data_IF_160937414915
#
_entry.id   IF_160937414915
#
_cell.length_a   1.000
_cell.length_b   1.000
_cell.length_c   1.000
_cell.angle_alpha   90.00
_cell.angle_beta   90.00
_cell.angle_gamma   90.00
#
_symmetry.space_group_name_H-M   'P 1'
#
loop_
_entity.id
_entity.type
_entity.pdbx_description
1 polymer ?
#
# COMPACT_ATOMS: atom_id res chain seq x y z
N UNK A 1 -6.26 -0.34 11.06
CA UNK A 1 -5.23 -0.62 9.89
C UNK A 1 -4.78 0.28 8.83
N UNK A 2 -5.68 0.33 8.03
CA UNK A 2 -5.29 1.37 6.98
C UNK A 2 -4.94 2.55 7.57
N UNK A 3 -5.74 3.51 8.49
CA UNK A 3 -5.50 4.73 9.00
C UNK A 3 -3.79 4.42 9.67
N UNK A 4 -3.66 3.66 10.64
CA UNK A 4 -2.36 3.43 11.10
C UNK A 4 -1.12 2.98 9.96
N UNK A 5 -1.75 2.47 8.97
CA UNK A 5 -0.77 2.37 7.65
C UNK A 5 -0.02 3.69 7.03
N UNK A 6 -0.89 4.40 6.69
CA UNK A 6 -1.18 6.11 6.48
C UNK A 6 0.02 6.82 7.88
N UNK A 7 -0.71 6.51 8.42
CA UNK A 7 0.14 7.42 9.63
C UNK A 7 1.74 6.69 9.83
N UNK A 8 1.90 5.76 9.18
CA UNK A 8 3.48 4.88 9.07
C UNK A 8 4.17 5.41 7.78
N UNK A 9 2.88 5.76 6.23
CA UNK A 9 4.10 5.60 5.32
C UNK A 9 3.62 6.77 4.31
N UNK A 10 2.14 7.26 4.82
CA UNK A 10 1.71 8.70 4.42
C UNK A 10 2.37 9.32 4.60
N UNK A 11 2.05 11.20 3.81
CA UNK A 11 2.38 12.33 4.36
C UNK A 11 1.65 12.42 4.93
N UNK A 12 2.04 13.49 6.35
CA UNK A 12 1.54 14.28 7.07
C UNK A 12 0.83 15.56 6.69
N UNK A 13 -0.18 16.18 6.81
CA UNK A 13 -1.39 17.14 6.53
C UNK A 13 -1.74 17.88 7.78
N UNK A 14 -1.60 18.92 7.45
CA UNK A 14 -2.17 19.69 8.64
C UNK A 14 -3.21 20.64 8.31
N UNK A 15 -4.80 19.93 8.57
CA UNK A 15 -5.37 20.93 8.05
C UNK A 15 -5.85 22.15 8.58
N UNK A 16 -5.47 23.51 7.87
CA UNK A 16 -5.33 24.32 8.91
C UNK A 16 -7.12 25.15 8.85
N UNK A 17 -7.30 24.79 8.21
CA UNK A 17 -8.92 25.41 7.84
C UNK A 17 -10.55 25.28 8.63
N UNK A 18 -10.27 24.25 10.26
CA UNK A 18 -10.57 23.86 10.76
C UNK A 18 -10.48 24.25 12.39
N UNK A 19 -11.40 24.46 13.23
CA UNK A 19 -11.49 24.91 14.46
C UNK A 19 -10.37 24.16 15.31
N UNK A 20 -10.00 23.39 15.48
CA UNK A 20 -9.44 21.88 15.84
C UNK A 20 -8.50 21.74 14.53
N UNK A 21 -6.72 21.83 14.78
CA UNK A 21 -6.02 21.44 13.99
C UNK A 21 -5.71 19.98 13.86
N UNK A 22 -6.50 19.80 12.85
CA UNK A 22 -6.77 18.39 12.40
C UNK A 22 -5.44 18.27 11.65
N UNK A 23 -4.52 16.86 11.90
CA UNK A 23 -3.28 16.09 11.76
C UNK A 23 -4.44 14.74 10.72
N UNK A 24 -4.30 14.83 9.51
CA UNK A 24 -4.78 13.64 8.40
C UNK A 24 -2.99 13.31 7.98
N UNK A 25 -3.23 12.04 7.38
CA UNK A 25 -2.19 11.46 6.54
C UNK A 25 -2.84 11.14 5.24
N UNK A 26 -1.80 11.33 4.43
CA UNK A 26 -2.59 10.74 2.75
C UNK A 26 -2.24 8.82 2.81
N UNK A 27 -2.90 8.75 1.64
CA UNK A 27 -2.36 7.27 1.52
C UNK A 27 -0.97 7.05 1.50
N UNK A 28 -0.76 5.86 1.94
CA UNK A 28 0.55 5.34 2.40
C UNK A 28 1.50 5.21 0.68
N UNK A 29 2.78 6.02 1.17
CA UNK A 29 3.56 6.29 -0.39
C UNK A 29 4.16 4.49 -0.35
N UNK A 30 3.67 4.46 -1.77
CA UNK A 30 4.73 2.96 -2.42
C UNK A 30 6.22 3.10 -2.06
N UNK A 31 6.82 3.98 -2.25
CA UNK A 31 8.11 4.16 -2.49
C UNK A 31 8.50 3.81 -1.14
N UNK A 32 7.70 4.45 -0.24
CA UNK A 32 8.20 4.29 1.18
C UNK A 32 7.94 3.19 2.08
N UNK A 33 6.55 2.62 1.37
CA UNK A 33 7.26 1.08 1.52
C UNK A 33 7.92 0.36 1.12
N UNK A 34 8.07 0.07 -0.16
CA UNK A 34 9.05 -0.99 -0.76
C UNK A 34 10.24 -0.75 -0.06
N UNK A 35 10.99 0.52 0.22
CA UNK A 35 12.24 0.78 0.48
C UNK A 35 12.63 0.31 2.12
N UNK A 36 11.85 0.50 2.88
CA UNK A 36 11.88 -0.02 4.03
C UNK A 36 12.04 -1.39 4.75
N UNK A 37 12.79 -2.04 4.96
CA UNK A 37 13.35 -3.47 4.79
C UNK A 37 12.82 -4.06 6.72
N UNK A 38 12.32 -2.90 7.36
CA UNK A 38 11.67 -3.42 8.72
C UNK A 38 10.15 -3.34 8.91
N UNK A 39 9.62 -3.06 7.35
CA UNK A 39 8.29 -2.37 7.26
C UNK A 39 7.43 -3.75 7.79
N UNK A 40 7.64 -5.27 7.27
CA UNK A 40 7.07 -6.24 7.88
C UNK A 40 7.16 -6.32 9.99
N UNK A 41 8.25 -5.95 10.03
CA UNK A 41 8.18 -5.98 12.07
C UNK A 41 7.43 -4.90 12.32
N UNK A 42 7.48 -3.44 11.71
CA UNK A 42 6.58 -2.84 12.22
C UNK A 42 4.98 -2.87 12.12
N UNK A 43 4.68 -3.13 10.71
CA UNK A 43 3.14 -4.17 10.80
C UNK A 43 3.01 -4.86 11.59
N UNK A 44 3.71 -5.19 11.73
CA UNK A 44 3.43 -6.75 12.72
C UNK A 44 3.00 -6.30 14.36
N UNK A 45 3.61 -5.56 14.78
CA UNK A 45 3.86 -4.51 15.76
C UNK A 45 2.74 -3.64 15.89
N UNK A 46 2.21 -3.27 14.71
CA UNK A 46 0.98 -2.59 14.54
C UNK A 46 -0.34 -3.08 14.30
N UNK A 47 -0.51 -4.48 14.38
CA UNK A 47 -0.96 -5.69 14.74
C UNK A 47 -1.54 -5.99 13.21
N UNK A 48 -1.04 -5.65 12.20
CA UNK A 48 -1.42 -6.59 10.76
C UNK A 48 -1.60 -7.56 10.70
N UNK A 49 -0.89 -8.46 11.79
CA UNK A 49 -0.42 -9.86 11.94
C UNK A 49 -0.25 -10.69 10.63
N UNK A 50 -0.51 -11.47 10.03
CA UNK A 50 0.32 -12.41 9.18
C UNK A 50 0.20 -11.62 7.72
N UNK A 51 -0.96 -10.42 7.50
CA UNK A 51 -1.05 -9.95 6.25
C UNK A 51 0.09 -8.43 6.38
N UNK A 52 1.12 -8.77 7.49
CA UNK A 52 2.11 -7.91 7.48
C UNK A 52 3.11 -8.30 6.14
N UNK A 53 3.56 -9.53 6.49
CA UNK A 53 4.17 -10.24 4.90
C UNK A 53 3.56 -9.96 3.90
N UNK A 54 2.78 -10.13 3.20
CA UNK A 54 1.91 -10.04 2.46
C UNK A 54 2.10 -8.76 2.03
N UNK A 55 1.44 -7.32 2.62
CA UNK A 55 1.87 -6.12 2.29
C UNK A 55 3.47 -5.67 2.00
N UNK A 56 4.44 -6.08 3.00
CA UNK A 56 5.62 -5.82 2.60
C UNK A 56 6.25 -6.59 1.22
N UNK A 57 5.77 -7.42 1.11
CA UNK A 57 6.43 -8.64 -0.50
C UNK A 57 5.56 -7.60 -1.31
N UNK A 58 4.33 -7.12 -1.70
CA UNK A 58 3.39 -6.76 -1.71
C UNK A 58 3.96 -5.33 -2.85
N UNK A 59 4.47 -4.42 -1.63
CA UNK A 59 4.61 -3.38 -1.88
C UNK A 59 6.35 -3.40 -2.73
N UNK A 60 7.41 -4.08 -1.88
CA UNK A 60 8.66 -4.44 -3.42
C UNK A 60 8.01 -4.85 -4.22
N UNK A 61 7.22 -5.71 -4.83
CA UNK A 61 6.85 -6.23 -5.88
C UNK A 61 6.50 -5.65 -6.35
N UNK A 62 5.37 -4.71 -6.62
CA UNK A 62 4.80 -3.52 -7.21
C UNK A 62 6.25 -2.94 -7.60
N UNK A 63 6.40 -2.37 -6.62
CA UNK A 63 7.65 -1.29 -7.31
C UNK A 63 8.81 -1.73 -8.27
N UNK A 64 8.93 -3.14 -7.90
CA UNK A 64 9.83 -3.64 -8.69
C UNK A 64 9.21 -3.60 -10.47
N UNK A 65 8.06 -3.88 -10.77
CA UNK A 65 7.44 -4.20 -11.92
C UNK A 65 6.68 -2.59 -12.46
N UNK A 66 7.35 -1.62 -11.79
CA UNK A 66 6.95 -0.23 -12.42
C UNK A 66 6.03 0.53 -11.47
N UNK A 67 5.68 -0.14 -10.21
CA UNK A 67 4.79 0.62 -8.88
C UNK A 67 3.36 1.21 -9.63
N UNK A 68 3.09 2.33 -9.57
CA UNK A 68 2.10 3.24 -10.33
C UNK A 68 1.83 2.82 -11.38
N UNK A 69 2.61 2.99 -12.40
CA UNK A 69 2.96 2.97 -13.95
C UNK A 69 2.31 1.34 -14.57
N UNK A 70 2.26 0.16 -13.72
CA UNK A 70 2.25 -0.87 -14.17
C UNK A 70 0.97 -0.96 -13.24
N UNK A 71 0.33 -0.07 -12.62
CA UNK A 71 -0.76 -0.50 -11.86
C UNK A 71 -2.01 0.49 -12.98
N UNK A 72 -1.45 1.30 -13.33
CA UNK A 72 -2.49 2.27 -14.32
C UNK A 72 -3.09 1.61 -16.01
N UNK A 73 -1.65 1.04 -16.61
CA UNK A 73 -1.46 0.02 -17.91
C UNK A 73 -2.63 -0.77 -17.21
N UNK A 74 -2.76 -1.87 -16.49
CA UNK A 74 -4.10 -3.03 -15.99
C UNK A 74 -5.66 -2.34 -16.39
N UNK A 75 -5.85 -0.90 -16.04
CA UNK A 75 -6.95 -0.08 -16.59
C UNK A 75 -7.34 0.32 -18.19
N UNK A 76 -5.97 -0.01 -19.24
CA UNK A 76 -6.17 -0.42 -20.43
C UNK A 76 -6.71 -1.99 -21.04
N UNK A 77 -6.24 -3.03 -19.87
CA UNK A 77 -6.39 -4.46 -19.63
C UNK A 77 -7.80 -4.90 -20.00
N UNK A 78 -8.27 -6.43 -20.33
CA UNK A 78 -9.25 -6.63 -20.37
C UNK A 78 -9.25 -7.21 -18.74
N UNK A 79 -10.32 -7.32 -18.54
CA UNK A 79 -11.10 -7.99 -16.91
C UNK A 79 -9.95 -9.05 -16.25
N UNK A 80 -10.08 -10.14 -17.51
CA UNK A 80 -9.17 -11.71 -16.97
C UNK A 80 -7.72 -11.63 -17.40
N UNK A 81 -7.02 -10.28 -18.18
CA UNK A 81 -5.92 -10.14 -18.10
C UNK A 81 -5.45 -9.50 -16.95
N UNK A 82 -5.92 -8.54 -16.48
CA UNK A 82 -5.93 -7.77 -15.42
C UNK A 82 -5.92 -7.99 -14.16
N UNK A 83 -7.14 -9.17 -13.94
CA UNK A 83 -7.18 -10.11 -12.52
C UNK A 83 -5.96 -10.69 -12.58
N UNK A 84 -5.49 -11.97 -13.77
CA UNK A 84 -4.63 -13.06 -13.44
C UNK A 84 -3.09 -12.01 -13.37
N UNK A 85 -3.11 -10.59 -13.84
CA UNK A 85 -1.71 -9.90 -13.42
C UNK A 85 -2.08 -9.38 -11.96
N UNK A 86 -2.73 -8.94 -11.52
CA UNK A 86 -3.03 -8.39 -9.47
C UNK A 86 -2.70 -9.73 -9.10
N UNK A 87 -3.81 -10.86 -8.97
CA UNK A 87 -3.03 -12.24 -9.03
C UNK A 87 -1.84 -12.83 -8.41
N UNK A 88 -0.97 -12.31 -9.27
CA UNK A 88 0.45 -12.27 -9.20
C UNK A 88 1.11 -11.76 -7.90
N UNK A 89 0.55 -10.61 -7.51
CA UNK A 89 0.51 -9.84 -5.88
C UNK A 89 0.26 -10.86 -4.71
N UNK A 90 1.60 -10.64 -3.95
CA UNK A 90 1.51 -11.46 -2.80
C UNK A 90 0.19 -10.96 -2.35
N UNK A 91 -0.57 -12.01 -1.50
CA UNK A 91 -1.77 -11.66 -0.79
C UNK A 91 -2.85 -11.47 -1.67
N UNK A 92 -3.02 -11.35 -3.01
CA UNK A 92 -4.14 -11.01 -3.80
C UNK A 92 -4.65 -11.92 -4.55
N UNK A 93 -5.93 -12.73 -3.74
CA UNK A 93 -6.84 -13.15 -4.91
C UNK A 93 -8.02 -13.56 -4.81
N UNK A 94 -8.57 -14.54 -5.81
CA UNK A 94 -9.53 -13.43 -6.78
C UNK A 94 -10.84 -13.17 -6.38
N UNK A 95 -10.92 -12.95 -4.77
CA UNK A 95 -11.81 -11.76 -4.22
C UNK A 95 -11.30 -10.52 -3.94
N UNK A 96 -10.00 -10.03 -3.72
CA UNK A 96 -9.27 -8.99 -3.24
C UNK A 96 -9.09 -8.58 -5.17
#
# INVERSE_FOLDING_TARGET
MIERLCELYGECIALSSFPSQEIVYDFADLARMATDDAMESKLRESGFGYRAAYLHRAAKNLHEIGGELWLNELANETYDIAKQKLQQLPGVGPKV
#
